data_IF_618992576893
#
_entry.id   IF_618992576893
#
_cell.length_a   1.000
_cell.length_b   1.000
_cell.length_c   1.000
_cell.angle_alpha   90.00
_cell.angle_beta   90.00
_cell.angle_gamma   90.00
#
_symmetry.space_group_name_H-M   'P 1'
#
loop_
_entity.id
_entity.type
_entity.pdbx_description
1 polymer ?
#
# COMPACT_ATOMS: atom_id res chain seq x y z
N UNK A 1 13.73 2.99 -6.84
CA UNK A 1 15.17 3.01 -5.65
C UNK A 1 15.87 2.15 -6.07
N UNK A 2 17.14 1.42 -5.04
CA UNK A 2 18.49 0.73 -5.56
C UNK A 2 18.19 -0.60 -4.54
N UNK A 3 17.91 -1.91 -5.01
CA UNK A 3 18.24 -2.85 -4.31
C UNK A 3 19.57 -3.64 -3.80
N UNK A 4 20.58 -3.01 -2.93
CA UNK A 4 21.65 -3.71 -2.55
C UNK A 4 21.57 -5.00 -1.44
N UNK A 5 22.61 -5.61 -2.44
CA UNK A 5 22.55 -7.34 -2.47
C UNK A 5 22.91 -7.70 -0.64
N UNK A 6 22.97 -6.61 -0.01
CA UNK A 6 23.49 -6.40 1.36
C UNK A 6 22.15 -6.65 1.93
N UNK A 7 20.98 -6.19 1.62
CA UNK A 7 19.82 -5.86 2.74
C UNK A 7 19.37 -7.36 2.96
N UNK A 8 18.79 -7.12 3.94
CA UNK A 8 17.93 -8.23 4.60
C UNK A 8 17.15 -8.49 3.49
N UNK A 9 16.97 -10.06 3.78
CA UNK A 9 15.23 -10.18 2.75
C UNK A 9 13.92 -9.72 3.10
N UNK A 10 13.64 -9.63 4.26
CA UNK A 10 12.76 -9.08 4.36
C UNK A 10 12.65 -7.63 3.66
N UNK A 11 13.49 -6.85 3.87
CA UNK A 11 13.68 -5.62 3.44
C UNK A 11 13.70 -5.22 1.84
N UNK A 12 14.29 -6.54 1.13
CA UNK A 12 13.91 -6.94 -0.17
C UNK A 12 12.96 -6.77 -1.08
N UNK A 13 12.01 -7.85 0.01
CA UNK A 13 11.05 -8.55 -0.44
C UNK A 13 9.38 -7.41 0.04
N UNK A 14 9.61 -6.33 0.99
CA UNK A 14 8.66 -5.08 1.41
C UNK A 14 8.71 -4.21 0.13
N UNK A 15 10.02 -3.96 0.18
CA UNK A 15 10.64 -3.08 -1.18
C UNK A 15 10.51 -3.58 -2.61
N UNK A 16 10.40 -4.62 -2.83
CA UNK A 16 9.81 -4.35 -3.64
C UNK A 16 8.30 -4.95 -4.37
N UNK A 17 7.68 -5.22 -3.12
CA UNK A 17 5.99 -5.03 -3.36
C UNK A 17 5.48 -3.55 -3.50
N UNK A 18 6.57 -2.66 -2.60
CA UNK A 18 6.42 -1.40 -2.82
C UNK A 18 6.03 -0.58 -4.25
N UNK A 19 7.60 -1.09 -4.55
CA UNK A 19 7.70 -0.79 -6.45
C UNK A 19 6.64 -1.09 -7.16
N UNK A 20 6.22 -2.74 -7.05
CA UNK A 20 5.31 -2.85 -7.48
C UNK A 20 3.75 -2.02 -7.84
N UNK A 21 3.92 -1.85 -6.79
CA UNK A 21 2.62 -0.71 -6.00
C UNK A 21 2.48 -0.10 -6.53
N UNK A 22 3.77 0.81 -6.64
CA UNK A 22 3.97 2.45 -7.85
C UNK A 22 3.50 1.47 -8.93
N UNK A 23 4.42 0.71 -9.73
CA UNK A 23 4.11 0.21 -11.05
C UNK A 23 2.65 0.46 -11.35
N UNK A 24 1.74 -0.16 -10.37
CA UNK A 24 0.32 -0.57 -10.69
C UNK A 24 -0.61 0.77 -10.57
N UNK A 25 -0.21 1.67 -9.95
CA UNK A 25 -0.48 3.00 -9.65
C UNK A 25 -0.60 3.96 -10.88
N UNK A 26 0.48 3.78 -11.43
CA UNK A 26 1.06 4.37 -12.47
C UNK A 26 0.05 3.87 -13.88
N UNK A 27 -0.26 2.83 -13.55
CA UNK A 27 -1.19 3.07 -14.58
C UNK A 27 -2.61 3.22 -14.45
N UNK A 28 -2.48 4.08 -13.72
CA UNK A 28 -4.22 4.58 -13.36
C UNK A 28 -4.08 5.83 -13.66
N UNK A 29 -5.48 6.39 -14.82
CA UNK A 29 -5.05 8.02 -15.19
C UNK A 29 -5.66 8.48 -13.85
N UNK A 30 -6.77 8.64 -13.12
CA UNK A 30 -7.01 9.39 -12.29
C UNK A 30 -6.25 9.48 -10.69
N UNK A 31 -6.89 10.41 -10.68
CA UNK A 31 -5.98 10.73 -8.82
C UNK A 31 -7.04 11.07 -8.00
N UNK A 32 -6.94 11.03 -6.92
CA UNK A 32 -7.62 11.60 -5.34
C UNK A 32 -7.01 12.83 -5.46
N UNK A 33 -7.74 13.96 -5.07
CA UNK A 33 -7.13 15.28 -4.85
C UNK A 33 -6.67 15.38 -3.54
N UNK A 34 -5.59 16.08 -3.50
CA UNK A 34 -4.58 16.59 -2.24
C UNK A 34 -4.16 15.04 -1.63
N UNK A 35 -3.74 13.69 -2.48
CA UNK A 35 -3.36 12.36 -2.40
C UNK A 35 -1.97 12.06 -2.98
N UNK A 36 -0.80 11.85 -2.96
CA UNK A 36 0.45 11.56 -3.84
C UNK A 36 0.31 10.51 -3.88
N UNK A 37 1.24 9.86 -4.49
CA UNK A 37 1.82 8.56 -5.07
C UNK A 37 2.13 7.63 -4.00
N UNK A 38 2.35 8.00 -2.56
CA UNK A 38 2.99 7.28 -1.90
C UNK A 38 1.82 7.28 -0.71
N UNK A 39 0.88 8.27 -0.79
CA UNK A 39 0.09 8.33 0.52
C UNK A 39 -1.25 7.57 -0.50
N UNK A 40 -1.23 7.64 -1.46
CA UNK A 40 -2.35 6.64 -2.82
C UNK A 40 -1.70 5.05 -2.23
N UNK A 41 -0.35 5.01 -2.34
CA UNK A 41 -0.14 3.37 -1.95
C UNK A 41 -0.05 3.05 -0.80
N UNK A 42 -0.21 4.10 0.34
CA UNK A 42 -0.45 3.39 1.86
C UNK A 42 -1.60 3.48 2.33
N UNK A 43 -2.50 3.47 1.54
CA UNK A 43 -3.74 3.43 1.70
C UNK A 43 -4.24 1.72 1.46
N UNK A 44 -2.69 0.88 1.23
CA UNK A 44 -3.40 -0.63 0.78
C UNK A 44 -2.01 -1.11 1.47
N UNK A 45 -0.95 -0.69 1.47
CA UNK A 45 0.57 -1.22 1.20
C UNK A 45 0.66 -2.16 2.76
N UNK A 46 0.66 -1.95 3.57
CA UNK A 46 0.32 -2.21 5.43
C UNK A 46 -0.06 -3.67 4.96
N UNK A 47 -1.25 -3.55 4.79
CA UNK A 47 -2.45 -4.61 4.36
C UNK A 47 -1.96 -5.75 3.43
N UNK A 48 -1.34 -5.20 2.47
CA UNK A 48 -0.67 -6.26 1.21
C UNK A 48 0.09 -6.68 2.02
N UNK A 49 1.07 -6.31 2.69
CA UNK A 49 2.41 -6.98 3.48
C UNK A 49 2.08 -7.94 4.60
N UNK A 50 0.58 -7.65 5.34
CA UNK A 50 0.42 -8.17 5.99
C UNK A 50 -0.59 -9.79 5.46
N UNK A 51 -1.19 -9.56 4.69
CA UNK A 51 -1.75 -10.74 4.27
C UNK A 51 -0.56 -11.58 3.12
N UNK A 52 0.30 -10.92 2.86
CA UNK A 52 1.48 -12.07 2.43
C UNK A 52 2.29 -12.72 3.56
N UNK A 53 3.01 -11.59 4.34
CA UNK A 53 3.81 -12.16 5.57
C UNK A 53 3.18 -12.03 6.89
N UNK A 54 2.59 -11.90 7.13
CA UNK A 54 1.85 -11.55 8.52
C UNK A 54 2.25 -9.62 9.49
N UNK A 55 0.65 -9.54 10.42
CA UNK A 55 0.65 -8.29 10.91
C UNK A 55 2.18 -7.90 11.26
N UNK A 56 3.46 -8.75 11.90
CA UNK A 56 4.37 -8.29 12.58
C UNK A 56 5.57 -7.81 11.55
N UNK A 57 5.53 -8.37 10.67
CA UNK A 57 5.73 -8.22 9.02
C UNK A 57 5.97 -6.89 8.69
N UNK A 58 4.43 -6.73 8.79
CA UNK A 58 3.56 -5.67 7.90
C UNK A 58 4.02 -4.02 8.94
N UNK A 59 4.19 -4.34 10.24
CA UNK A 59 4.52 -3.11 11.08
C UNK A 59 5.94 -2.57 11.15
N UNK A 60 7.03 -3.85 11.41
CA UNK A 60 8.13 -4.20 10.92
C UNK A 60 8.44 -3.02 9.74
N UNK A 61 7.95 -3.14 8.54
CA UNK A 61 8.08 -2.63 7.21
C UNK A 61 7.73 -1.04 7.59
N UNK A 62 6.68 -0.69 8.06
CA UNK A 62 5.87 0.40 7.92
C UNK A 62 6.63 1.49 8.53
N UNK A 63 7.07 0.59 9.60
CA UNK A 63 8.64 1.55 10.37
C UNK A 63 9.62 2.11 10.11
N UNK A 64 10.02 0.80 9.31
CA UNK A 64 11.53 0.81 8.78
C UNK A 64 11.13 1.88 7.64
N UNK A 65 10.09 1.80 6.98
CA UNK A 65 9.65 2.56 5.21
C UNK A 65 9.95 4.17 5.94
N UNK A 66 8.99 4.95 7.33
CA UNK A 66 9.14 5.77 7.55
C UNK A 66 10.35 6.50 7.68
N UNK A 67 11.16 5.52 7.99
CA UNK A 67 12.49 6.23 8.50
C UNK A 67 13.57 6.47 7.26
N UNK A 68 12.66 6.28 6.10
CA UNK A 68 13.69 6.36 4.79
C UNK A 68 14.01 7.82 4.39
N UNK A 69 12.94 8.97 4.77
CA UNK A 69 13.12 10.49 4.74
C UNK A 69 11.77 10.77 5.26
N UNK A 70 11.54 12.44 5.87
CA UNK A 70 10.84 13.11 5.76
C UNK A 70 9.64 12.85 5.40
N UNK A 71 9.32 12.99 3.82
CA UNK A 71 8.09 12.65 2.61
C UNK A 71 7.54 11.18 3.03
N UNK A 72 8.51 9.89 3.63
CA UNK A 72 8.20 8.80 3.72
C UNK A 72 7.25 8.72 5.32
N UNK A 73 7.69 9.40 6.29
CA UNK A 73 7.24 9.64 7.18
C UNK A 73 5.75 10.92 7.16
N UNK A 74 5.95 11.49 6.65
CA UNK A 74 4.57 12.35 6.31
C UNK A 74 3.39 11.44 6.02
N UNK A 75 3.55 11.15 4.92
CA UNK A 75 2.63 10.34 4.09
C UNK A 75 2.39 8.81 4.84
N UNK A 76 3.21 7.85 5.75
CA UNK A 76 2.75 7.06 6.36
C UNK A 76 2.04 7.36 7.75
N UNK A 77 2.28 8.70 8.28
CA UNK A 77 1.30 9.29 9.31
C UNK A 77 0.15 9.61 8.81
N UNK A 78 -0.24 10.39 7.68
CA UNK A 78 -1.55 10.72 6.94
C UNK A 78 -2.08 9.18 6.61
N UNK A 79 -2.00 7.91 6.07
CA UNK A 79 -2.22 6.68 6.01
C UNK A 79 -2.71 6.37 7.56
N UNK A 80 -1.85 5.86 8.60
CA UNK A 80 -2.09 5.82 9.93
C UNK A 80 -3.32 6.49 10.77
N UNK A 81 -3.58 7.99 10.03
CA UNK A 81 -4.56 8.79 10.77
C UNK A 81 -5.90 8.26 10.12
N UNK A 82 -5.79 7.81 9.19
CA UNK A 82 -7.24 7.13 8.65
C UNK A 82 -7.69 5.70 9.10
N UNK A 83 -9.03 5.11 9.33
CA UNK A 83 -9.31 4.51 9.72
C UNK A 83 -9.19 3.11 8.85
N UNK A 84 -9.17 2.15 9.04
CA UNK A 84 -9.28 0.81 8.12
C UNK A 84 -10.72 1.35 6.77
N UNK A 85 -12.06 1.62 7.48
CA UNK A 85 -12.93 1.93 6.59
C UNK A 85 -12.75 2.78 5.67
N UNK A 86 -12.04 4.29 6.20
CA UNK A 86 -12.00 5.03 5.09
C UNK A 86 -10.74 4.85 4.30
N UNK A 87 -10.05 4.36 4.75
CA UNK A 87 -8.71 3.57 3.77
C UNK A 87 -9.22 3.10 2.23
N UNK A 88 -10.07 1.95 2.89
CA UNK A 88 -11.15 1.11 1.91
C UNK A 88 -12.15 2.22 1.47
N UNK A 89 -12.76 3.35 1.84
CA UNK A 89 -13.53 3.92 1.14
C UNK A 89 -12.68 5.01 -0.26
N UNK A 90 -11.26 5.93 0.28
CA UNK A 90 -10.55 5.97 -0.09
C UNK A 90 -10.64 5.22 -1.65
N UNK A 91 -9.65 4.11 -1.43
CA UNK A 91 -9.03 3.03 -2.96
C UNK A 91 -10.36 2.76 -3.34
N UNK A 92 -11.55 2.39 -2.82
CA UNK A 92 -12.43 1.83 -3.96
C UNK A 92 -12.58 3.19 -4.56
N UNK A 93 -12.89 4.26 -4.23
CA UNK A 93 -13.06 5.69 -4.72
C UNK A 93 -12.31 5.73 -6.29
N UNK A 94 -10.66 5.53 -5.47
CA UNK A 94 -9.89 5.42 -6.97
C UNK A 94 -10.05 4.44 -7.81
N UNK A 95 -10.52 3.57 -7.40
CA UNK A 95 -10.67 2.44 -8.37
C UNK A 95 -11.88 2.87 -9.03
N UNK A 96 -13.56 3.01 -8.77
CA UNK A 96 -14.48 3.63 -9.06
C UNK A 96 -14.02 5.00 -9.97
N UNK A 97 -13.13 5.71 -9.93
CA UNK A 97 -12.69 6.61 -11.07
C UNK A 97 -11.47 6.51 -11.93
N UNK A 98 -11.48 5.08 -12.21
CA UNK A 98 -10.62 4.19 -12.52
C UNK A 98 -11.74 3.05 -13.54
N UNK A 99 -12.83 3.21 -13.49
CA UNK A 99 -13.30 2.40 -14.47
C UNK A 99 -13.52 0.88 -13.55
N UNK A 100 -12.76 0.70 -12.53
CA UNK A 100 -13.01 -0.94 -11.97
C UNK A 100 -13.72 -1.05 -10.91
N UNK A 101 -14.43 -2.06 -10.52
CA UNK A 101 -15.28 -2.34 -9.46
C UNK A 101 -14.80 -2.21 -8.42
N UNK A 102 -15.56 -1.26 -7.64
CA UNK A 102 -14.69 -0.81 -5.98
C UNK A 102 -15.12 -1.89 -5.29
N UNK A 103 -14.16 -2.75 -5.59
CA UNK A 103 -13.98 -4.45 -4.66
C UNK A 103 -13.80 -5.20 -5.72
N UNK A 104 -12.59 -6.33 -5.27
CA UNK A 104 -12.94 -7.27 -5.95
C UNK A 104 -14.49 -7.78 -4.97
N UNK A 105 -15.32 -8.33 -6.18
CA UNK A 105 -16.37 -9.18 -5.60
C UNK A 105 -15.77 -10.56 -5.32
N UNK A 106 -15.77 -10.89 -3.83
CA UNK A 106 -15.54 -12.45 -2.87
C UNK A 106 -14.02 -13.18 -3.75
N UNK A 107 -13.12 -13.38 -3.42
CA UNK A 107 -12.97 -14.71 -3.01
C UNK A 107 -13.96 -15.23 -2.35
N UNK A 108 -14.84 -15.68 -2.80
CA UNK A 108 -15.81 -16.22 -1.70
C UNK A 108 -15.25 -17.57 -1.08
N UNK A 109 -15.91 -17.23 0.15
CA UNK A 109 -14.92 -18.38 0.92
C UNK A 109 -15.41 -19.71 0.96
N UNK A 110 -14.23 -20.87 0.44
CA UNK A 110 -14.75 -22.18 0.08
C UNK A 110 -15.41 -22.87 1.00
N UNK A 111 -16.46 -22.92 0.73
CA UNK A 111 -17.32 -23.66 1.23
C UNK A 111 -17.37 -25.03 0.61
N UNK A 112 -16.26 -26.12 -0.12
CA UNK A 112 -16.62 -27.26 -0.12
C UNK A 112 -15.74 -28.13 0.56
#
# INVERSE_FOLDING_TARGET
>A
MRLRASYRRAVKQSTLVHELGHRHLWQLEQRLDDVDGHMTLYLILDRVWADVWGEEFAEERRRGEAEWDEDYEAAWAWAQSLGPEERAALWNRLLRMNGFPGRCEGIADGTT
#
